data_IF_466710826759
#
_entry.id   IF_466710826759
#
_cell.length_a   1.000
_cell.length_b   1.000
_cell.length_c   1.000
_cell.angle_alpha   90.00
_cell.angle_beta   90.00
_cell.angle_gamma   90.00
#
_symmetry.space_group_name_H-M   'P 1'
#
loop_
_entity.id
_entity.type
_entity.pdbx_description
1 polymer ?
#
# COMPACT_ATOMS: atom_id res chain seq x y z
N UNK A 1 -31.10 8.35 -0.10
CA UNK A 1 -30.49 8.41 0.90
C UNK A 1 -29.08 8.36 0.84
N UNK A 2 -28.08 8.94 0.66
CA UNK A 2 -26.43 7.72 0.00
C UNK A 2 -26.06 7.61 1.62
N UNK A 3 -25.62 6.40 1.69
CA UNK A 3 -25.06 5.53 2.39
C UNK A 3 -23.73 5.68 2.63
N UNK A 4 -22.90 6.28 4.19
CA UNK A 4 -21.57 6.23 3.81
C UNK A 4 -20.78 5.52 3.89
N UNK A 5 -21.09 4.24 3.58
CA UNK A 5 -20.61 3.20 3.36
C UNK A 5 -19.82 3.04 1.97
N UNK A 6 -21.03 3.32 0.92
CA UNK A 6 -20.58 3.52 -0.50
C UNK A 6 -19.67 4.24 -0.82
N UNK A 7 -19.19 5.73 -0.19
CA UNK A 7 -17.42 6.29 -0.12
C UNK A 7 -16.32 5.57 0.07
N UNK A 8 -16.63 4.64 0.98
CA UNK A 8 -15.32 3.77 1.84
C UNK A 8 -15.16 2.65 1.15
N UNK A 9 -16.23 2.10 0.30
CA UNK A 9 -16.28 1.13 -0.69
C UNK A 9 -15.34 1.49 -2.15
N UNK A 10 -15.95 2.61 -2.80
CA UNK A 10 -15.67 3.07 -4.03
C UNK A 10 -13.88 3.58 -3.42
N UNK A 11 -13.36 4.01 -2.58
CA UNK A 11 -11.78 4.60 -2.35
C UNK A 11 -11.73 3.26 -1.84
N UNK A 12 -11.80 2.32 -1.61
CA UNK A 12 -11.19 1.35 -1.12
C UNK A 12 -10.56 0.20 -2.46
N UNK A 13 -11.56 0.17 -3.56
CA UNK A 13 -11.41 -0.40 -4.95
C UNK A 13 -10.50 0.50 -5.60
N UNK A 14 -10.30 1.96 -5.56
CA UNK A 14 -9.43 2.53 -6.29
C UNK A 14 -7.83 2.68 -5.39
N UNK A 15 -7.88 2.45 -3.96
CA UNK A 15 -6.86 2.13 -3.99
C UNK A 15 -5.76 0.64 -3.64
N UNK A 16 -6.81 -0.18 -3.90
CA UNK A 16 -6.45 -1.81 -4.14
C UNK A 16 -6.31 -1.87 -5.91
N UNK A 17 -6.20 -0.43 -6.63
CA UNK A 17 -6.05 -0.31 -8.10
C UNK A 17 -4.66 -0.08 -8.53
N UNK A 18 -3.97 0.16 -7.70
CA UNK A 18 -2.97 1.32 -7.94
C UNK A 18 -1.69 0.30 -8.21
N UNK A 19 -1.59 -1.11 -7.47
CA UNK A 19 -0.63 -2.16 -7.55
C UNK A 19 -0.66 -3.47 -8.08
N UNK A 20 -2.00 -3.44 -8.36
CA UNK A 20 -2.87 -4.82 -9.16
C UNK A 20 -3.16 -4.73 -10.19
N UNK A 21 -2.98 -3.90 -11.57
CA UNK A 21 -3.20 -4.01 -12.90
C UNK A 21 -2.08 -5.35 -13.45
N UNK A 22 -2.31 -6.61 -13.85
CA UNK A 22 -1.78 -7.17 -14.15
C UNK A 22 -0.89 -8.30 -13.78
N UNK A 23 -1.32 -9.58 -13.20
CA UNK A 23 -1.16 -10.43 -12.91
C UNK A 23 -2.19 -11.49 -13.12
N UNK A 24 -3.11 -11.24 -14.34
CA UNK A 24 -3.83 -12.82 -14.65
C UNK A 24 -3.54 -13.03 -15.97
N UNK A 25 -3.66 -14.01 -16.65
CA UNK A 25 -3.98 -14.86 -17.33
C UNK A 25 -5.48 -14.28 -17.89
N UNK A 26 -5.77 -13.20 -18.82
CA UNK A 26 -6.92 -13.09 -18.77
C UNK A 26 -7.42 -13.70 -20.77
N UNK A 27 -7.23 -15.04 -20.58
CA UNK A 27 -7.91 -15.79 -21.74
C UNK A 27 -9.04 -15.18 -21.99
N UNK A 28 -9.67 -13.83 -22.18
CA UNK A 28 -10.76 -13.57 -22.76
C UNK A 28 -10.90 -14.52 -24.22
N UNK A 29 -11.71 -15.01 -24.56
CA UNK A 29 -12.70 -15.29 -25.29
C UNK A 29 -13.21 -14.72 -25.98
N UNK A 30 -12.77 -14.06 -27.46
CA UNK A 30 -13.70 -12.81 -27.89
C UNK A 30 -14.35 -14.08 -29.84
N UNK A 31 -15.34 -13.97 -29.47
CA UNK A 31 -15.99 -14.94 -30.84
C UNK A 31 -16.30 -13.92 -31.77
N UNK A 32 -15.36 -13.72 -32.95
CA UNK A 32 -15.30 -13.00 -33.89
C UNK A 32 -13.90 -12.75 -34.43
N UNK A 33 -13.86 -13.41 -35.83
CA UNK A 33 -13.13 -13.48 -36.43
C UNK A 33 -12.88 -11.52 -37.30
N UNK A 34 -11.34 -11.20 -37.14
CA UNK A 34 -10.90 -10.83 -38.46
C UNK A 34 -9.31 -10.63 -38.66
N UNK A 35 -8.74 -10.79 -39.15
CA UNK A 35 -7.31 -11.02 -39.91
C UNK A 35 -6.22 -9.65 -40.06
N UNK A 36 -5.83 -9.33 -39.27
CA UNK A 36 -4.43 -8.66 -39.30
C UNK A 36 -3.01 -8.65 -39.17
N UNK A 37 -2.11 -9.51 -39.45
CA UNK A 37 -1.39 -10.11 -38.85
C UNK A 37 -0.15 -8.87 -38.86
N UNK A 38 0.42 -8.01 -38.27
CA UNK A 38 1.61 -7.44 -37.76
C UNK A 38 2.28 -8.20 -36.78
N UNK A 39 3.12 -8.80 -36.93
CA UNK A 39 4.19 -9.69 -36.38
C UNK A 39 4.93 -8.20 -35.35
N UNK A 40 4.31 -8.33 -33.98
CA UNK A 40 4.66 -7.58 -33.00
C UNK A 40 5.59 -8.72 -32.54
N UNK A 41 6.74 -9.20 -32.30
CA UNK A 41 7.50 -9.57 -31.61
C UNK A 41 6.91 -9.04 -30.02
N UNK A 42 6.86 -9.81 -29.06
CA UNK A 42 5.83 -8.96 -27.55
C UNK A 42 7.01 -8.60 -27.07
N UNK A 43 7.13 -7.53 -26.30
CA UNK A 43 8.04 -6.91 -25.46
C UNK A 43 8.08 -8.20 -24.45
N UNK A 44 9.13 -8.60 -23.26
CA UNK A 44 8.63 -9.12 -22.64
C UNK A 44 8.40 -8.75 -21.38
N UNK A 45 7.52 -7.61 -21.25
CA UNK A 45 7.10 -6.51 -20.33
C UNK A 45 5.37 -6.04 -20.33
N UNK A 46 4.53 -7.54 -21.42
CA UNK A 46 3.47 -7.17 -21.74
C UNK A 46 2.22 -6.85 -20.40
N UNK A 47 3.00 -6.75 -19.35
CA UNK A 47 1.89 -6.60 -18.25
C UNK A 47 1.64 -5.30 -17.61
N UNK A 48 2.39 -4.04 -18.16
CA UNK A 48 2.58 -2.94 -17.32
C UNK A 48 2.60 -1.37 -18.16
N UNK A 49 2.82 -1.47 -20.05
CA UNK A 49 3.03 -1.21 -20.66
C UNK A 49 1.32 -0.20 -20.71
N UNK A 50 1.09 1.05 -20.31
CA UNK A 50 0.39 2.01 -20.42
C UNK A 50 -0.02 2.27 -21.69
N UNK A 51 0.63 2.58 -22.72
CA UNK A 51 0.33 1.75 -23.83
C UNK A 51 -0.72 0.89 -24.64
N UNK A 52 0.26 -0.49 -24.16
CA UNK A 52 -1.10 -1.54 -24.07
C UNK A 52 -2.02 -1.45 -23.37
N UNK A 53 -2.24 -0.86 -22.47
CA UNK A 53 -3.85 -0.29 -21.55
C UNK A 53 -4.83 -0.52 -21.98
N UNK A 54 -5.97 -1.36 -22.44
CA UNK A 54 -7.38 -0.50 -23.10
C UNK A 54 -7.32 1.26 -22.95
N UNK A 55 -7.34 1.57 -24.69
CA UNK A 55 -7.84 2.91 -24.42
C UNK A 55 -9.31 2.92 -23.96
N UNK A 56 -9.04 3.95 -22.74
CA UNK A 56 -10.39 4.58 -22.46
C UNK A 56 -11.19 4.83 -23.20
N UNK A 57 -12.23 3.18 -23.35
CA UNK A 57 -13.58 4.09 -24.42
C UNK A 57 -14.53 4.36 -23.70
N UNK A 58 -15.09 5.46 -24.85
CA UNK A 58 -15.87 6.37 -24.77
C UNK A 58 -16.84 5.31 -24.26
N UNK A 59 -18.07 5.05 -22.93
CA UNK A 59 -18.97 4.68 -23.37
C UNK A 59 -18.72 3.50 -22.12
N UNK A 60 -17.26 3.17 -21.41
CA UNK A 60 -16.86 2.46 -20.23
C UNK A 60 -18.17 2.76 -19.38
N UNK A 61 -18.78 1.52 -18.46
CA UNK A 61 -20.02 1.50 -17.44
C UNK A 61 -19.36 2.25 -16.50
N UNK A 62 -19.73 2.24 -15.66
CA UNK A 62 -19.32 2.50 -14.23
C UNK A 62 -19.89 0.88 -13.24
N UNK A 63 -18.93 0.42 -12.97
CA UNK A 63 -19.40 -1.13 -12.22
C UNK A 63 -20.24 -0.72 -11.42
N UNK A 64 -21.55 -1.50 -11.47
CA UNK A 64 -22.75 -1.95 -9.95
C UNK A 64 -21.88 -2.36 -9.21
N UNK A 65 -23.10 -2.18 -7.99
CA UNK A 65 -22.30 -2.19 -6.75
C UNK A 65 -22.46 -4.34 -6.93
N UNK A 66 -23.16 -4.99 -7.39
CA UNK A 66 -23.11 -6.52 -7.63
C UNK A 66 -21.98 -6.71 -8.39
N UNK A 67 -21.79 -5.93 -9.36
CA UNK A 67 -20.76 -6.20 -10.20
C UNK A 67 -19.74 -6.28 -9.29
N UNK A 68 -19.15 -4.91 -8.19
CA UNK A 68 -18.09 -5.23 -6.85
C UNK A 68 -18.14 -5.71 -6.17
N UNK A 69 -19.09 -5.98 -5.82
CA UNK A 69 -19.16 -7.06 -4.69
C UNK A 69 -18.57 -8.89 -5.51
N UNK A 70 -19.33 -8.95 -6.90
CA UNK A 70 -18.92 -10.21 -7.05
C UNK A 70 -17.04 -10.02 -7.38
N UNK A 71 -16.99 -9.01 -7.92
CA UNK A 71 -15.23 -8.90 -8.06
C UNK A 71 -14.82 -8.82 -6.40
N UNK A 72 -14.61 -8.43 -5.30
CA UNK A 72 -14.28 -8.64 -4.92
C UNK A 72 -14.48 -10.51 -3.47
N UNK A 73 -15.42 -10.63 -4.31
CA UNK A 73 -15.68 -12.25 -3.68
C UNK A 73 -14.67 -12.80 -4.51
N UNK A 74 -15.04 -12.81 -5.64
CA UNK A 74 -13.66 -13.50 -6.59
C UNK A 74 -12.15 -13.40 -6.61
N UNK A 75 -11.71 -12.21 -6.00
CA UNK A 75 -10.17 -11.96 -5.49
C UNK A 75 -10.19 -12.41 -3.68
N UNK A 76 -11.10 -12.66 -2.87
CA UNK A 76 -11.21 -12.85 -1.95
C UNK A 76 -10.89 -14.60 -1.82
N UNK A 77 -12.08 -15.41 -2.84
CA UNK A 77 -11.32 -17.07 -3.11
C UNK A 77 -10.27 -17.21 -3.30
N UNK A 78 -9.80 -16.46 -4.28
CA UNK A 78 -8.58 -16.68 -4.92
C UNK A 78 -7.12 -16.43 -3.67
N UNK A 79 -7.19 -15.32 -2.92
CA UNK A 79 -5.99 -15.05 -2.24
C UNK A 79 -6.74 -16.78 -1.19
N UNK A 80 -7.66 -16.68 -0.23
CA UNK A 80 -8.28 -17.76 0.46
C UNK A 80 -7.07 -18.96 -0.08
N UNK A 81 -7.42 -19.39 -1.11
CA UNK A 81 -7.06 -20.83 -1.53
C UNK A 81 -5.50 -20.47 -1.93
N UNK A 82 -4.89 -19.39 -1.81
CA UNK A 82 -3.04 -19.54 -2.15
C UNK A 82 -2.45 -20.24 -1.05
N UNK A 83 -1.52 -20.86 -1.28
CA UNK A 83 -0.46 -21.65 -0.45
C UNK A 83 0.92 -20.39 -0.36
N UNK A 84 1.10 -19.85 -1.62
CA UNK A 84 2.16 -19.43 -1.87
C UNK A 84 1.58 -17.96 -1.94
N UNK A 85 2.77 -17.06 -2.37
CA UNK A 85 2.47 -15.55 -2.69
C UNK A 85 3.64 -15.59 -4.04
N UNK A 86 2.99 -15.19 -5.08
CA UNK A 86 3.80 -15.01 -6.10
C UNK A 86 3.99 -13.75 -6.49
N UNK A 87 4.94 -12.87 -6.39
CA UNK A 87 5.31 -11.80 -6.67
C UNK A 87 6.23 -11.42 -7.56
N UNK A 88 5.51 -10.51 -9.22
CA UNK A 88 6.31 -10.39 -10.41
C UNK A 88 7.30 -9.77 -10.24
N UNK A 89 8.56 -10.08 -10.59
CA UNK A 89 9.15 -8.50 -10.22
C UNK A 89 9.80 -8.45 -12.18
N UNK A 90 8.77 -6.97 -12.87
CA UNK A 90 8.55 -7.27 -13.94
C UNK A 90 10.28 -6.87 -14.77
N UNK A 91 10.76 -5.91 -13.52
CA UNK A 91 11.97 -5.06 -14.37
C UNK A 91 13.14 -6.17 -14.78
N UNK A 92 12.90 -7.73 -14.28
CA UNK A 92 14.01 -8.56 -14.68
C UNK A 92 13.41 -9.55 -15.02
N UNK A 93 11.88 -9.71 -15.26
CA UNK A 93 11.08 -11.16 -16.12
C UNK A 93 10.66 -12.11 -15.51
N UNK A 94 11.07 -11.69 -13.94
CA UNK A 94 10.74 -12.99 -12.90
C UNK A 94 9.70 -13.41 -11.87
N UNK A 95 9.57 -14.41 -11.73
CA UNK A 95 8.45 -14.43 -10.96
C UNK A 95 8.78 -15.57 -9.58
N UNK A 96 8.76 -15.02 -8.48
CA UNK A 96 9.06 -15.56 -6.56
C UNK A 96 7.56 -16.36 -6.51
N UNK A 97 8.44 -17.27 -5.65
CA UNK A 97 6.64 -17.61 -5.08
C UNK A 97 7.24 -17.50 -3.58
N UNK A 98 6.46 -16.88 -2.51
CA UNK A 98 6.94 -17.22 -1.14
C UNK A 98 5.66 -17.83 -0.03
N UNK A 99 6.07 -18.98 0.46
CA UNK A 99 5.09 -19.58 1.37
C UNK A 99 4.29 -18.51 1.97
N UNK A 100 2.90 -19.13 2.05
CA UNK A 100 1.93 -18.50 3.30
C UNK A 100 1.53 -19.20 4.33
N UNK A 101 1.88 -18.47 5.98
CA UNK A 101 1.96 -17.44 6.33
C UNK A 101 3.23 -17.03 6.30
N UNK A 102 3.86 -15.71 5.70
CA UNK A 102 4.92 -15.38 5.34
C UNK A 102 5.74 -15.21 6.77
N UNK A 103 6.42 -15.92 7.70
CA UNK A 103 6.88 -16.03 8.72
C UNK A 103 8.41 -14.98 9.13
N UNK A 104 8.91 -15.48 7.58
CA UNK A 104 9.87 -14.99 7.97
C UNK A 104 10.67 -13.91 6.79
N UNK A 105 11.41 -12.71 6.85
CA UNK A 105 12.10 -12.05 6.13
C UNK A 105 12.71 -13.07 5.01
N UNK A 106 12.07 -12.78 3.83
CA UNK A 106 13.09 -13.21 2.61
C UNK A 106 14.88 -12.21 2.39
N UNK A 107 15.44 -13.48 2.54
CA UNK A 107 17.06 -13.71 1.76
C UNK A 107 17.18 -12.83 0.92
N UNK A 108 17.38 -12.19 -0.30
CA UNK A 108 17.70 -12.29 -1.29
C UNK A 108 19.25 -13.59 -1.79
N UNK A 109 19.99 -13.74 -0.52
CA UNK A 109 21.26 -14.93 -0.58
C UNK A 109 20.70 -16.14 -0.58
N UNK A 110 19.31 -16.25 -0.08
CA UNK A 110 18.58 -17.82 -0.50
C UNK A 110 17.96 -17.92 -1.73
N UNK A 111 17.87 -17.39 -2.73
CA UNK A 111 17.14 -17.06 -4.20
C UNK A 111 18.10 -17.98 -4.71
N UNK A 112 17.44 -18.18 -6.36
CA UNK A 112 18.36 -19.19 -7.04
C UNK A 112 19.15 -18.53 -7.83
N UNK A 113 20.58 -19.20 -8.26
CA UNK A 113 21.66 -18.76 -9.00
C UNK A 113 21.25 -18.03 -10.07
N UNK A 114 21.80 -16.75 -10.28
CA UNK A 114 21.76 -15.66 -11.58
C UNK A 114 20.55 -14.93 -10.51
N UNK A 115 19.67 -15.21 -9.93
CA UNK A 115 18.63 -14.30 -9.22
C UNK A 115 19.60 -13.68 -8.01
N UNK A 116 20.06 -13.94 -7.20
CA UNK A 116 20.63 -13.39 -5.82
C UNK A 116 21.64 -12.62 -6.34
N UNK A 117 22.60 -12.55 -6.92
CA UNK A 117 23.64 -11.65 -7.50
C UNK A 117 23.12 -10.30 -7.84
N UNK A 118 21.72 -10.16 -8.22
CA UNK A 118 20.73 -8.80 -8.79
C UNK A 118 20.79 -8.27 -7.38
N UNK A 119 21.00 -6.55 -7.66
CA UNK A 119 20.86 -5.97 -7.01
C UNK A 119 19.66 -5.54 -7.13
N UNK A 120 17.86 -5.45 -6.53
CA UNK A 120 16.76 -5.31 -6.70
C UNK A 120 15.89 -4.64 -5.31
N UNK A 121 14.98 -4.13 -5.73
CA UNK A 121 14.25 -3.26 -4.36
C UNK A 121 13.11 -4.43 -4.18
N UNK A 122 13.31 -6.31 -3.94
CA UNK A 122 12.86 -7.03 -3.93
C UNK A 122 11.45 -7.34 -2.84
N UNK A 123 11.94 -5.93 -1.65
CA UNK A 123 11.24 -6.79 -0.40
C UNK A 123 10.40 -5.17 -0.75
N UNK A 124 10.61 -4.22 -1.36
CA UNK A 124 9.47 -3.49 -2.12
C UNK A 124 8.52 -3.77 -2.54
N UNK A 125 8.67 -4.84 -3.96
CA UNK A 125 7.25 -5.43 -4.52
C UNK A 125 6.92 -6.66 -3.77
N UNK A 126 7.26 -7.46 -2.61
CA UNK A 126 6.60 -8.17 -1.95
C UNK A 126 5.85 -7.68 -0.69
N UNK A 127 6.21 -6.52 -0.65
CA UNK A 127 5.52 -5.51 0.27
C UNK A 127 3.81 -4.94 -0.03
N UNK A 128 4.32 -4.86 -1.48
CA UNK A 128 3.29 -4.22 -2.45
C UNK A 128 1.88 -5.66 -2.58
N UNK A 129 2.80 -6.55 -2.89
CA UNK A 129 1.34 -8.31 -3.22
C UNK A 129 1.14 -8.47 -1.21
N UNK A 130 1.69 -8.22 -0.49
CA UNK A 130 1.34 -8.47 0.78
C UNK A 130 0.25 -7.29 1.20
N UNK A 131 0.56 -6.46 1.10
CA UNK A 131 -0.49 -4.99 1.38
C UNK A 131 -1.74 -5.29 0.58
N UNK A 132 -1.71 -5.70 -0.80
CA UNK A 132 -3.03 -6.04 -1.63
C UNK A 132 -3.68 -7.29 -1.03
N UNK A 133 -2.91 -8.40 -1.10
CA UNK A 133 -3.29 -9.60 -0.02
C UNK A 133 -4.09 -9.33 1.14
N UNK A 134 -3.67 -8.38 2.02
CA UNK A 134 -4.45 -8.28 3.39
C UNK A 134 -5.49 -7.26 3.73
N UNK A 135 -4.85 -6.00 2.32
CA UNK A 135 -6.81 -5.45 2.14
C UNK A 135 -7.35 -6.02 1.27
N UNK A 136 -7.34 -7.05 0.31
CA UNK A 136 -8.38 -7.52 -0.09
C UNK A 136 -8.88 -8.86 0.86
N UNK A 137 -8.36 -9.43 1.80
CA UNK A 137 -8.70 -10.31 3.52
C UNK A 137 -9.49 -9.23 3.96
N UNK A 138 -9.50 -7.97 4.22
CA UNK A 138 -9.59 -7.43 5.57
C UNK A 138 -11.15 -6.71 4.95
N UNK A 139 -11.34 -6.49 3.22
CA UNK A 139 -12.32 -6.03 2.82
C UNK A 139 -13.13 -7.06 2.63
N UNK A 140 -13.02 -8.43 1.96
CA UNK A 140 -13.58 -9.36 1.94
C UNK A 140 -14.31 -9.60 3.76
N UNK A 141 -13.48 -9.83 4.36
CA UNK A 141 -14.35 -9.72 5.85
C UNK A 141 -15.56 -8.66 6.32
N UNK A 142 -15.00 -7.65 6.18
CA UNK A 142 -15.43 -6.12 6.44
C UNK A 142 -16.99 -6.09 5.79
N UNK A 143 -17.01 -6.39 4.20
CA UNK A 143 -18.01 -6.03 3.10
C UNK A 143 -18.86 -7.07 2.75
N UNK A 144 -18.59 -8.55 3.12
CA UNK A 144 -18.99 -9.92 2.87
C UNK A 144 -19.10 -10.53 3.72
N UNK A 145 -18.71 -10.13 5.00
CA UNK A 145 -18.92 -11.20 6.35
C UNK A 145 -17.84 -12.45 6.08
N UNK A 146 -16.83 -12.27 5.61
CA UNK A 146 -16.06 -13.65 5.37
C UNK A 146 -15.43 -13.98 6.37
N UNK A 147 -15.71 -14.73 7.53
CA UNK A 147 -14.69 -15.08 8.41
C UNK A 147 -13.28 -15.71 8.44
N UNK A 148 -13.63 -16.73 7.39
CA UNK A 148 -12.20 -17.43 6.90
C UNK A 148 -11.27 -16.34 6.49
N UNK A 149 -11.50 -15.22 5.81
CA UNK A 149 -11.09 -14.38 5.11
C UNK A 149 -10.44 -13.45 6.30
N UNK A 150 -11.27 -13.43 7.57
CA UNK A 150 -10.75 -12.53 9.22
C UNK A 150 -9.29 -13.35 9.34
N UNK A 151 -10.21 -14.92 9.42
CA UNK A 151 -9.21 -15.80 10.25
C UNK A 151 -7.34 -15.60 9.65
N UNK A 152 -7.67 -16.00 8.62
CA UNK A 152 -6.30 -15.96 7.58
C UNK A 152 -5.44 -14.07 7.95
N UNK A 153 -6.12 -13.47 7.72
CA UNK A 153 -5.27 -11.84 7.85
C UNK A 153 -5.23 -11.95 9.14
N UNK A 154 -5.73 -12.21 10.11
CA UNK A 154 -5.43 -12.29 11.89
C UNK A 154 -3.98 -13.19 12.03
N UNK A 155 -4.37 -14.15 12.16
CA UNK A 155 -3.19 -15.31 11.67
C UNK A 155 -2.15 -14.87 10.46
N UNK A 156 -1.85 -14.00 9.88
CA UNK A 156 -0.84 -14.21 8.82
C UNK A 156 -0.41 -12.94 9.47
N UNK A 157 -0.72 -11.92 10.36
CA UNK A 157 0.20 -10.64 10.42
C UNK A 157 0.11 -10.89 12.05
N UNK A 158 -0.54 -11.93 12.86
CA UNK A 158 0.09 -12.33 13.88
C UNK A 158 1.25 -13.36 13.96
N UNK A 159 1.71 -13.76 12.66
CA UNK A 159 3.19 -14.48 12.90
C UNK A 159 4.39 -13.98 12.00
N UNK A 160 3.76 -12.60 11.63
CA UNK A 160 5.11 -11.63 10.55
C UNK A 160 5.98 -11.04 11.82
N UNK A 161 6.58 -12.27 11.65
CA UNK A 161 7.89 -12.03 12.69
C UNK A 161 9.32 -11.69 12.58
N UNK A 162 9.35 -10.36 11.67
CA UNK A 162 10.74 -10.10 11.08
C UNK A 162 11.59 -9.82 11.54
N UNK A 163 13.26 -9.81 11.95
CA UNK A 163 14.43 -9.39 12.38
C UNK A 163 14.39 -8.26 12.22
N UNK A 164 14.31 -7.46 11.14
CA UNK A 164 13.59 -6.49 10.85
C UNK A 164 12.93 -5.87 9.55
N UNK A 165 11.87 -4.51 9.55
CA UNK A 165 11.16 -4.18 8.91
C UNK A 165 11.36 -3.50 7.59
N UNK A 166 12.65 -2.96 7.60
CA UNK A 166 13.53 -2.48 6.84
C UNK A 166 13.35 -2.57 5.28
N UNK A 167 13.88 -2.06 4.31
CA UNK A 167 14.09 -2.52 2.54
C UNK A 167 15.61 -2.97 2.41
N UNK A 168 15.56 -2.79 1.36
CA UNK A 168 16.62 -4.06 1.00
C UNK A 168 17.81 -2.65 0.69
N UNK A 169 18.97 -3.34 1.26
CA UNK A 169 20.65 -2.63 2.06
C UNK A 169 20.18 -2.18 3.37
N UNK A 170 19.17 -3.05 4.23
CA UNK A 170 19.07 -2.66 5.31
C UNK A 170 18.79 -1.48 6.22
N UNK A 171 18.09 -0.61 5.22
CA UNK A 171 17.60 0.83 5.37
C UNK A 171 16.22 0.82 5.31
N UNK A 172 15.68 2.20 6.08
CA UNK A 172 14.49 2.28 6.34
C UNK A 172 13.78 2.88 4.87
N UNK A 173 12.75 1.87 4.40
CA UNK A 173 12.23 2.33 2.57
C UNK A 173 10.88 2.24 2.78
N UNK A 174 10.21 1.79 1.31
CA UNK A 174 9.11 1.72 1.10
C UNK A 174 8.28 0.58 1.91
N UNK A 175 8.94 -0.89 1.90
CA UNK A 175 8.80 -1.80 2.70
C UNK A 175 8.33 -1.55 4.16
N UNK A 176 9.20 -0.76 4.88
CA UNK A 176 9.05 -0.11 6.21
C UNK A 176 7.21 0.74 6.36
N UNK A 177 7.42 1.87 5.41
CA UNK A 177 5.94 2.93 5.15
C UNK A 177 4.61 1.80 5.00
N UNK A 178 4.76 0.59 3.83
CA UNK A 178 4.10 -0.01 3.76
C UNK A 178 3.60 -1.02 4.45
N UNK A 179 4.49 -1.60 5.35
CA UNK A 179 3.76 -2.47 6.52
C UNK A 179 3.51 -1.47 8.00
N UNK A 180 3.87 -0.69 7.75
CA UNK A 180 3.60 0.28 8.99
C UNK A 180 1.98 0.80 8.79
N UNK A 181 1.59 0.72 7.81
CA UNK A 181 0.13 1.35 6.91
C UNK A 181 -0.44 0.35 7.55
N UNK A 182 -0.34 -0.72 7.00
CA UNK A 182 -0.91 -2.26 6.83
C UNK A 182 -1.46 -2.43 8.46
N UNK A 183 -0.28 -2.65 9.20
CA UNK A 183 -0.21 -2.72 10.55
C UNK A 183 -1.54 -1.51 11.62
N UNK A 184 -1.13 -0.59 11.28
CA UNK A 184 -2.33 0.77 11.08
C UNK A 184 -3.81 0.23 11.06
N UNK A 185 -3.48 -0.18 9.96
CA UNK A 185 -4.73 -0.56 9.65
C UNK A 185 -6.08 -1.45 10.22
N UNK A 186 -4.60 -2.98 10.38
CA UNK A 186 -5.86 -3.58 11.06
C UNK A 186 -5.48 -3.86 12.44
N UNK A 187 -4.60 -3.13 13.11
CA UNK A 187 -4.64 -3.04 14.37
C UNK A 187 -6.09 -1.97 14.87
N UNK A 188 -6.44 -1.44 13.92
CA UNK A 188 -7.63 -0.32 13.98
C UNK A 188 -8.70 -0.95 14.09
N UNK A 189 -8.71 -2.46 13.76
CA UNK A 189 -9.97 -3.34 13.40
C UNK A 189 -10.16 -3.76 14.54
N UNK A 190 -10.78 -3.18 15.53
CA UNK A 190 -11.28 -4.02 17.02
C UNK A 190 -11.28 -5.69 16.66
N UNK A 191 -12.44 -5.90 16.05
CA UNK A 191 -13.34 -7.07 15.90
C UNK A 191 -12.45 -8.29 14.82
N UNK A 192 -11.22 -7.79 14.60
CA UNK A 192 -10.68 -8.98 14.04
C UNK A 192 -9.58 -10.22 14.64
N UNK A 193 -9.33 -10.06 15.63
CA UNK A 193 -8.53 -9.90 16.47
C UNK A 193 -8.81 -10.95 17.74
N UNK A 194 -8.56 -11.82 18.07
CA UNK A 194 -7.82 -12.82 19.12
C UNK A 194 -6.67 -12.01 20.12
N UNK A 195 -6.57 -12.06 21.55
CA UNK A 195 -5.75 -11.48 22.17
C UNK A 195 -4.09 -11.59 21.83
N UNK A 196 -4.03 -13.01 21.72
CA UNK A 196 -2.84 -13.28 21.12
C UNK A 196 -2.25 -12.73 19.88
N UNK A 197 -2.97 -13.15 18.88
CA UNK A 197 -2.05 -12.67 17.62
C UNK A 197 -2.50 -10.64 17.52
N UNK A 198 -3.22 -10.22 17.90
CA UNK A 198 -3.37 -8.83 18.65
C UNK A 198 -2.14 -8.58 19.63
N UNK A 199 -1.83 -9.19 20.47
CA UNK A 199 -0.43 -8.68 21.25
C UNK A 199 1.02 -8.96 20.68
N UNK A 200 0.78 -9.76 19.76
CA UNK A 200 1.60 -10.34 18.86
C UNK A 200 2.10 -9.27 17.80
N UNK A 201 0.95 -8.37 17.03
CA UNK A 201 1.15 -7.47 16.11
C UNK A 201 1.70 -6.21 16.73
N UNK A 202 1.03 -6.32 17.75
CA UNK A 202 1.65 -4.82 18.64
C UNK A 202 3.17 -4.72 18.92
N UNK A 203 3.80 -5.75 19.32
CA UNK A 203 5.07 -6.58 19.65
C UNK A 203 6.04 -5.85 18.42
N UNK A 204 5.14 -6.64 17.22
CA UNK A 204 6.00 -6.28 15.92
C UNK A 204 5.81 -4.36 15.77
N UNK A 205 4.72 -3.98 15.89
CA UNK A 205 4.63 -2.72 15.51
C UNK A 205 5.15 -1.62 16.48
N UNK A 206 5.75 -2.17 18.03
CA UNK A 206 6.85 -1.37 18.65
C UNK A 206 8.21 -2.01 18.34
N UNK A 207 8.19 -3.25 18.00
CA UNK A 207 9.67 -3.35 17.52
C UNK A 207 10.37 -2.48 16.02
N UNK A 208 9.51 -2.42 15.13
CA UNK A 208 9.66 -1.73 13.81
C UNK A 208 9.36 -0.17 14.05
N UNK A 209 8.74 0.44 14.56
CA UNK A 209 9.01 1.62 15.61
C UNK A 209 10.48 2.47 16.48
N UNK A 210 10.51 1.57 17.06
CA UNK A 210 11.83 1.60 17.76
C UNK A 210 13.03 1.38 17.11
N UNK A 211 13.10 0.06 16.32
CA UNK A 211 14.86 -0.57 15.79
C UNK A 211 14.83 0.12 14.78
N UNK A 212 13.64 0.14 13.76
CA UNK A 212 14.05 0.82 12.29
C UNK A 212 13.42 2.45 11.80
N UNK A 213 11.95 2.90 12.33
CA UNK A 213 11.34 4.01 11.90
C UNK A 213 12.23 5.48 13.52
N UNK A 214 12.56 4.78 13.89
CA UNK A 214 13.09 6.18 15.54
C UNK A 214 14.51 6.52 15.42
N UNK A 215 15.25 5.37 14.72
CA UNK A 215 16.88 6.09 14.23
C UNK A 215 16.97 6.55 13.19
N UNK A 216 16.14 6.15 12.03
CA UNK A 216 15.83 7.16 10.70
C UNK A 216 14.94 8.25 10.94
N UNK A 217 14.26 9.05 11.60
CA UNK A 217 13.12 9.69 11.96
C UNK A 217 13.96 10.83 12.59
N UNK A 218 14.77 10.72 13.89
CA UNK A 218 16.09 11.02 14.30
C UNK A 218 17.30 11.26 13.19
N UNK A 219 17.43 10.75 12.36
CA UNK A 219 18.51 11.17 11.58
C UNK A 219 18.18 12.15 10.30
N UNK A 220 16.87 12.23 10.06
CA UNK A 220 16.45 12.04 8.72
C UNK A 220 15.15 13.30 8.88
N UNK A 221 14.59 13.58 9.62
CA UNK A 221 13.67 14.31 9.65
C UNK A 221 13.02 15.10 11.08
N UNK A 222 13.51 14.68 12.38
CA UNK A 222 13.93 15.33 13.56
C UNK A 222 14.73 17.01 13.60
N UNK A 223 15.61 16.75 12.93
CA UNK A 223 16.08 18.52 12.66
C UNK A 223 14.82 19.38 11.99
N UNK A 224 15.01 20.73 12.33
CA UNK A 224 13.90 21.89 11.72
C UNK A 224 14.57 22.28 10.48
N UNK A 225 15.51 21.47 9.97
CA UNK A 225 15.67 21.73 8.69
C UNK A 225 14.45 22.02 7.50
N UNK A 226 14.74 23.17 6.39
CA UNK A 226 13.48 23.54 5.44
C UNK A 226 13.28 21.96 5.00
N UNK A 227 12.29 21.66 4.66
CA UNK A 227 11.18 20.61 3.99
C UNK A 227 11.38 21.48 2.18
N UNK A 228 12.49 21.78 1.45
CA UNK A 228 12.53 21.71 0.30
C UNK A 228 12.04 20.56 -0.63
N UNK A 229 11.60 21.23 -2.07
CA UNK A 229 11.35 20.47 -2.90
C UNK A 229 11.59 18.98 -3.25
N UNK A 230 13.51 18.62 -3.20
CA UNK A 230 13.82 17.87 -3.26
C UNK A 230 13.55 16.39 -1.99
N UNK A 231 13.21 17.31 -1.12
CA UNK A 231 12.87 15.89 0.23
C UNK A 231 11.58 15.54 0.26
N UNK A 232 10.75 16.22 -0.49
CA UNK A 232 9.47 15.71 -1.00
C UNK A 232 9.33 14.59 -1.78
N UNK A 233 10.13 13.88 -2.23
CA UNK A 233 10.27 12.58 -2.45
C UNK A 233 9.35 11.75 -2.01
N UNK A 234 8.81 11.02 -3.13
CA UNK A 234 7.39 9.92 -2.29
C UNK A 234 7.55 8.93 -1.35
N UNK A 235 8.77 8.51 -1.03
CA UNK A 235 9.19 8.25 0.43
C UNK A 235 8.41 8.62 1.05
N UNK A 236 8.71 10.15 1.35
CA UNK A 236 8.54 10.64 2.52
C UNK A 236 6.43 10.42 3.17
N UNK A 237 6.42 9.21 2.10
CA UNK A 237 4.86 8.67 2.36
C UNK A 237 5.34 7.81 3.79
N UNK A 238 6.84 7.43 4.04
CA UNK A 238 6.67 6.49 5.19
C UNK A 238 6.81 6.98 6.56
N UNK A 239 6.97 8.44 6.45
CA UNK A 239 6.73 9.64 7.76
C UNK A 239 4.86 9.40 8.04
N UNK A 240 4.27 9.36 7.29
CA UNK A 240 2.74 9.45 6.98
C UNK A 240 1.86 8.11 7.44
N UNK A 241 2.53 7.01 7.81
CA UNK A 241 2.15 5.70 7.76
C UNK A 241 2.70 5.22 8.93
N UNK A 242 3.93 5.59 9.23
CA UNK A 242 4.64 5.42 10.44
C UNK A 242 3.94 6.51 11.68
N UNK A 243 3.50 7.56 11.03
CA UNK A 243 2.73 8.55 12.11
C UNK A 243 1.40 7.68 12.30
N UNK A 244 1.19 7.24 11.41
CA UNK A 244 -0.36 6.30 11.77
C UNK A 244 0.07 5.52 12.25
N UNK A 245 1.00 4.56 12.51
CA UNK A 245 0.70 3.54 13.17
C UNK A 245 1.37 3.60 14.79
N UNK A 246 2.31 4.38 15.23
CA UNK A 246 2.69 5.18 16.47
C UNK A 246 1.41 5.80 16.71
N UNK A 247 0.46 6.26 16.37
CA UNK A 247 -0.90 6.68 17.11
C UNK A 247 -1.37 5.39 17.27
N UNK A 248 -2.01 4.72 15.96
CA UNK A 248 -2.66 3.20 16.62
C UNK A 248 -2.32 2.33 18.02
N UNK A 249 -0.73 2.17 17.70
CA UNK A 249 -0.11 1.70 19.33
C UNK A 249 0.24 2.93 20.13
N UNK A 250 -0.20 3.98 20.27
CA UNK A 250 -0.11 4.49 21.29
C UNK A 250 1.47 5.15 21.80
N UNK A 251 1.68 4.63 20.97
CA UNK A 251 3.64 5.36 21.04
C UNK A 251 4.40 6.64 21.27
N UNK A 252 5.01 6.55 22.28
CA UNK A 252 5.69 7.70 22.40
C UNK A 252 6.19 8.89 21.64
N UNK A 253 6.60 7.95 20.08
CA UNK A 253 6.92 9.10 18.86
C UNK A 253 6.04 9.60 18.27
N UNK A 254 4.28 9.35 18.89
CA UNK A 254 3.17 9.42 17.48
C UNK A 254 3.14 11.15 17.52
N UNK A 255 3.00 11.81 18.33
CA UNK A 255 3.22 13.14 18.05
C UNK A 255 4.14 13.77 17.47
N UNK A 256 5.43 13.40 17.38
CA UNK A 256 6.77 14.08 16.82
C UNK A 256 6.06 13.59 15.27
N UNK A 257 5.79 12.22 15.06
CA UNK A 257 5.53 11.76 13.26
C UNK A 257 4.67 12.44 13.25
N UNK A 258 3.79 12.75 14.11
CA UNK A 258 2.15 13.55 13.11
C UNK A 258 2.25 15.29 12.71
N UNK A 259 3.22 15.89 13.42
CA UNK A 259 3.84 17.09 13.41
C UNK A 259 4.50 16.76 12.20
N UNK A 260 5.50 16.30 12.07
CA UNK A 260 5.98 16.12 11.26
C UNK A 260 5.85 15.55 9.80
N UNK A 261 4.93 14.89 9.88
CA UNK A 261 4.29 14.43 8.72
C UNK A 261 2.69 15.81 8.23
N UNK A 262 2.31 16.55 9.25
CA UNK A 262 1.62 17.64 8.98
C UNK A 262 2.76 19.01 8.24
N UNK A 263 4.34 19.22 8.70
CA UNK A 263 4.73 20.15 8.10
C UNK A 263 5.53 19.09 6.67
N UNK A 264 5.26 18.49 6.59
CA UNK A 264 5.96 17.80 4.53
C UNK A 264 4.38 17.95 4.21
N UNK A 265 3.39 17.54 5.32
CA UNK A 265 2.15 17.54 3.78
C UNK A 265 1.81 19.25 3.41
N UNK A 266 1.98 20.39 4.38
CA UNK A 266 1.52 21.46 4.06
C UNK A 266 2.71 21.59 3.41
N UNK A 267 3.89 21.23 3.26
CA UNK A 267 5.35 22.21 2.79
C UNK A 267 4.93 21.64 0.92
N UNK A 268 4.34 20.39 0.94
CA UNK A 268 3.96 19.34 -0.24
C UNK A 268 3.06 20.53 -1.44
N UNK A 269 1.84 20.86 -0.46
CA UNK A 269 0.66 21.41 -0.78
C UNK A 269 1.17 22.71 -1.28
N UNK A 270 2.02 23.81 -0.61
CA UNK A 270 2.95 24.73 -0.83
C UNK A 270 3.30 25.09 -2.23
N UNK A 271 4.58 23.50 -2.24
CA UNK A 271 5.45 23.23 -3.60
C UNK A 271 4.60 23.06 -4.96
N UNK A 272 3.30 22.25 -4.43
CA UNK A 272 1.85 22.05 -5.61
C UNK A 272 1.84 23.72 -5.95
N UNK A 273 1.68 24.51 -5.27
CA UNK A 273 1.13 25.91 -5.92
C UNK A 273 2.00 26.90 -5.96
N UNK A 274 3.25 26.70 -5.91
CA UNK A 274 4.63 27.21 -6.19
C UNK A 274 4.49 27.79 -7.86
N UNK A 275 5.04 28.95 -8.66
CA UNK A 275 5.45 29.25 -10.00
C UNK A 275 6.04 28.14 -10.48
N UNK A 276 7.29 27.77 -10.13
CA UNK A 276 7.62 26.41 -9.77
C UNK A 276 7.17 25.19 -8.97
N UNK A 277 6.28 24.79 -9.93
CA UNK A 277 5.07 23.82 -9.21
C UNK A 277 5.92 22.23 -8.76
N UNK A 278 6.01 21.75 -7.83
CA UNK A 278 6.68 20.41 -7.66
C UNK A 278 5.70 19.36 -7.95
N UNK A 279 6.42 18.29 -8.86
CA UNK A 279 5.55 16.58 -9.16
C UNK A 279 6.40 16.17 -9.18
N UNK A 280 5.98 14.83 -8.81
CA UNK A 280 6.86 13.41 -9.32
C UNK A 280 5.86 12.98 -10.83
N UNK A 281 4.98 13.33 -10.89
CA UNK A 281 4.13 12.55 -11.84
C UNK A 281 2.94 12.00 -11.53
N UNK A 282 1.53 12.10 -12.17
CA UNK A 282 0.26 11.38 -11.60
C UNK A 282 0.32 10.42 -10.76
N UNK A 283 1.43 9.45 -11.05
CA UNK A 283 1.33 8.09 -10.46
C UNK A 283 1.76 7.83 -8.98
N UNK A 284 3.01 8.91 -8.97
CA UNK A 284 4.02 8.94 -7.72
C UNK A 284 3.13 10.35 -6.68
N UNK A 285 2.25 11.26 -7.34
CA UNK A 285 1.75 12.04 -6.68
C UNK A 285 0.46 11.35 -5.70
N UNK A 286 -0.24 10.53 -6.40
CA UNK A 286 -1.54 9.42 -6.33
C UNK A 286 -0.73 8.54 -5.19
N UNK A 287 0.39 8.02 -5.15
CA UNK A 287 0.66 7.30 -4.74
C UNK A 287 0.92 8.09 -2.60
N UNK A 288 1.54 9.17 -3.04
CA UNK A 288 1.75 9.82 -1.93
C UNK A 288 0.62 10.27 -1.57
N UNK A 289 -0.47 10.56 -1.96
CA UNK A 289 -1.62 10.96 -1.36
C UNK A 289 -3.10 9.94 -0.83
N UNK A 290 -2.68 8.45 -1.58
CA UNK A 290 -3.22 7.85 -0.94
C UNK A 290 -3.00 7.58 0.83
N UNK A 291 -1.42 7.74 0.90
CA UNK A 291 -0.91 7.44 2.28
C UNK A 291 -1.31 8.68 3.13
N UNK A 292 -1.49 9.73 2.70
CA UNK A 292 -1.87 10.84 3.14
C UNK A 292 -3.30 10.72 3.72
N UNK A 293 -4.20 10.54 2.54
CA UNK A 293 -6.20 10.28 3.17
C UNK A 293 -5.68 9.43 4.10
N UNK A 294 -5.38 8.11 3.90
CA UNK A 294 -5.20 7.08 5.05
C UNK A 294 -5.16 7.35 6.61
N UNK A 295 -3.75 8.14 6.28
CA UNK A 295 -3.26 9.07 7.67
C UNK A 295 -3.95 9.82 8.38
N UNK A 296 -4.56 10.97 7.39
CA UNK A 296 -5.74 11.75 8.15
C UNK A 296 -7.02 11.22 8.81
N UNK A 297 -7.18 9.87 7.57
CA UNK A 297 -8.82 9.06 8.05
C UNK A 297 -8.45 9.00 9.41
N UNK A 298 -7.16 8.21 10.06
CA UNK A 298 -7.43 7.58 11.10
C UNK A 298 -6.69 8.93 12.36
N UNK A 299 -7.34 10.29 11.98
CA UNK A 299 -7.01 11.34 12.71
C UNK A 299 -7.85 11.78 13.41
N UNK A 300 -8.36 12.67 14.88
CA UNK A 300 -9.53 12.61 15.77
C UNK A 300 -10.06 14.01 14.56
N UNK A 301 -11.56 13.53 14.93
CA UNK A 301 -12.71 14.77 14.00
C UNK A 301 -12.12 16.61 14.22
N UNK A 302 -11.69 16.64 15.19
CA UNK A 302 -11.30 18.08 15.47
C UNK A 302 -9.58 18.94 14.43
N UNK A 303 -9.13 17.54 14.61
CA UNK A 303 -7.86 17.49 13.80
C UNK A 303 -8.11 17.43 12.37
N UNK A 304 -9.53 17.15 11.65
CA UNK A 304 -9.17 17.06 10.30
C UNK A 304 -9.98 18.18 10.13
N UNK A 305 -10.96 18.76 10.23
CA UNK A 305 -11.52 20.06 10.13
C UNK A 305 -10.49 20.57 9.84
N UNK A 306 -9.86 21.86 10.66
CA UNK A 306 -8.78 22.76 11.01
C UNK A 306 -7.76 23.16 9.85
N UNK A 307 -7.71 21.72 9.24
CA UNK A 307 -6.21 21.62 8.62
C UNK A 307 -6.25 21.92 7.14
N UNK A 308 -7.54 21.60 6.19
CA UNK A 308 -7.68 21.59 4.83
C UNK A 308 -8.36 22.76 4.38
N UNK A 309 -8.73 23.96 5.24
CA UNK A 309 -9.62 25.09 4.73
C UNK A 309 -9.33 26.63 5.79
N UNK A 310 -8.20 26.17 6.57
CA UNK A 310 -8.19 27.17 7.28
C UNK A 310 -7.29 28.36 6.24
N UNK A 311 -7.48 28.76 5.20
CA UNK A 311 -6.92 29.40 4.56
C UNK A 311 -8.19 30.01 3.97
N UNK A 312 -9.29 29.37 3.48
CA UNK A 312 -10.80 30.25 2.67
C UNK A 312 -11.71 31.05 3.28
N UNK A 313 -11.11 31.61 4.23
CA UNK A 313 -12.36 32.80 4.92
C UNK A 313 -11.44 34.01 5.05
N UNK A 314 -11.30 34.61 4.43
CA UNK A 314 -11.88 36.28 4.21
C UNK A 314 -12.60 36.44 3.56
N UNK A 315 -13.20 38.13 4.12
CA UNK A 315 -14.53 38.75 3.86
C UNK A 315 -15.28 38.67 2.83
#
# INVERSE_FOLDING_TARGET
MNSPYLVHLWWLVLSIGTAGIMAGRMSVGFAGQDSCSCEFSPLPYETSAYELAPQWRTGNKLWSTAELVGELRRRAEWEKSRQELNVYYYRIGYTLAFPLPLTCRPDPKGFPPGIREIQYPWLTWLSWELDERWRILLAAWKFLQDDQARGLLEKELGSLAWENYRGDGNVVGLPTGHLSGVFATALSQADIWTDDHRAALVRTSFQLLDEDIAPWFEKTWADHKPITSPRLHNYVLILFRAAQLARVVNHPLAERLDQRAEDVFRAWCEARKAPTYHSEGIAYDGFLLDSVTEWLGGRPPQKKAEHLWGGARTP
#
